data_IF_006594423309
#
_entry.id   IF_006594423309
#
_cell.length_a   1.000
_cell.length_b   1.000
_cell.length_c   1.000
_cell.angle_alpha   90.00
_cell.angle_beta   90.00
_cell.angle_gamma   90.00
#
_symmetry.space_group_name_H-M   'P 1'
#
loop_
_entity.id
_entity.type
_entity.pdbx_description
1 polymer ?
#
# COMPACT_ATOMS: atom_id res chain seq x y z
N UNK A 1 16.47 39.94 -4.64
CA UNK A 1 16.02 39.12 -5.30
C UNK A 1 15.71 37.75 -5.23
N UNK A 2 17.24 37.49 -5.76
CA UNK A 2 17.68 35.98 -5.95
C UNK A 2 17.38 35.03 -4.37
N UNK A 3 17.57 35.65 -3.40
CA UNK A 3 17.71 35.29 -1.89
C UNK A 3 16.30 35.02 -1.60
N UNK A 4 15.15 36.03 -2.21
CA UNK A 4 13.56 35.81 -1.97
C UNK A 4 13.37 34.41 -2.64
N UNK A 5 13.56 34.53 -3.91
CA UNK A 5 13.01 33.21 -5.07
C UNK A 5 13.66 32.17 -4.12
N UNK A 6 15.11 31.86 -3.66
CA UNK A 6 15.32 30.63 -3.16
C UNK A 6 14.50 30.39 -1.78
N UNK A 7 14.12 31.21 -0.90
CA UNK A 7 12.87 31.13 0.16
C UNK A 7 11.72 30.87 0.04
N UNK A 8 10.89 31.16 -1.25
CA UNK A 8 10.13 30.90 -1.77
C UNK A 8 9.90 29.16 -2.45
N UNK A 9 11.12 28.49 -2.51
CA UNK A 9 11.11 27.34 -3.47
C UNK A 9 11.36 26.27 -2.09
N UNK A 10 11.85 26.69 -1.10
CA UNK A 10 12.39 25.73 -0.02
C UNK A 10 10.94 25.82 1.14
N UNK A 11 9.87 26.43 0.72
CA UNK A 11 8.71 25.86 1.63
C UNK A 11 7.40 25.75 1.15
N UNK A 12 7.85 25.21 -0.34
CA UNK A 12 6.54 24.02 -1.09
C UNK A 12 6.78 23.24 -0.51
N UNK A 13 5.13 22.67 0.58
CA UNK A 13 4.93 21.25 0.66
C UNK A 13 4.62 20.34 -0.65
N UNK A 14 5.61 19.44 -1.18
CA UNK A 14 5.58 18.66 -1.72
C UNK A 14 4.03 17.87 -1.15
N UNK A 15 3.03 18.31 -1.23
CA UNK A 15 1.91 17.05 -0.98
C UNK A 15 1.77 16.02 -1.90
N UNK A 16 2.40 15.11 -2.02
CA UNK A 16 2.40 13.90 -2.51
C UNK A 16 0.93 13.09 -2.01
N UNK A 17 -0.17 13.34 -3.23
CA UNK A 17 -1.38 12.77 -2.73
C UNK A 17 -1.32 10.80 -2.73
N UNK A 18 -0.53 10.17 -1.91
CA UNK A 18 -0.31 8.72 -1.85
C UNK A 18 -1.96 8.32 -1.78
N UNK A 19 -2.14 7.16 -2.02
CA UNK A 19 -3.31 6.26 -2.68
C UNK A 19 -4.33 6.11 -0.84
N UNK A 20 -5.26 6.25 -1.06
CA UNK A 20 -6.28 6.23 0.21
C UNK A 20 -6.59 5.15 0.52
N UNK A 21 -6.01 3.69 1.33
CA UNK A 21 -6.64 2.89 1.42
C UNK A 21 -7.89 2.81 1.78
N UNK A 22 -8.92 1.88 1.70
CA UNK A 22 -9.75 1.37 2.11
C UNK A 22 -10.19 -0.12 3.01
N UNK A 23 -10.99 0.55 4.36
CA UNK A 23 -10.61 -0.69 5.47
C UNK A 23 -11.65 -1.68 4.85
N UNK A 24 -11.70 -2.87 4.39
CA UNK A 24 -12.23 -4.21 4.02
C UNK A 24 -13.42 -4.20 5.11
N UNK A 25 -13.61 -3.98 6.61
CA UNK A 25 -13.75 -4.11 7.39
C UNK A 25 -14.34 -3.06 8.54
N UNK A 26 -15.24 -2.40 9.30
CA UNK A 26 -15.46 -1.52 10.38
C UNK A 26 -14.37 -1.48 11.36
N UNK A 27 -14.37 -2.89 12.21
CA UNK A 27 -13.94 -2.87 13.13
C UNK A 27 -12.89 -4.01 12.56
N UNK A 28 -12.29 -5.29 13.62
CA UNK A 28 -11.17 -5.91 13.20
C UNK A 28 -11.79 -6.95 12.46
N UNK A 29 -10.62 -7.49 11.45
CA UNK A 29 -11.34 -8.73 10.19
C UNK A 29 -11.47 -9.91 11.14
N UNK A 30 -13.25 -10.43 10.29
CA UNK A 30 -13.86 -11.82 10.99
C UNK A 30 -12.34 -13.07 11.67
N UNK A 31 -12.49 -13.14 12.46
CA UNK A 31 -11.52 -14.53 12.79
C UNK A 31 -10.41 -13.82 13.75
N UNK A 32 -10.10 -12.45 13.36
CA UNK A 32 -8.66 -12.12 14.04
C UNK A 32 -8.73 -11.16 15.20
N UNK A 33 -10.09 -11.14 15.89
CA UNK A 33 -10.75 -10.31 16.58
C UNK A 33 -9.85 -10.21 17.73
N UNK A 34 -9.03 -11.22 18.30
CA UNK A 34 -8.12 -11.07 19.60
C UNK A 34 -6.69 -11.11 19.00
N UNK A 35 -6.25 -10.58 17.65
CA UNK A 35 -5.28 -10.78 17.79
C UNK A 35 -4.83 -9.36 17.73
N UNK A 36 -3.09 -9.35 18.30
CA UNK A 36 -2.24 -8.30 18.50
C UNK A 36 -1.12 -8.86 17.65
N UNK A 37 -1.01 -9.21 16.89
CA UNK A 37 0.20 -9.00 15.42
C UNK A 37 0.21 -7.85 15.37
N UNK A 38 1.37 -7.48 15.02
CA UNK A 38 2.09 -5.92 14.08
C UNK A 38 2.07 -6.80 12.92
N UNK A 39 1.37 -5.92 11.86
CA UNK A 39 1.66 -6.11 10.62
C UNK A 39 2.83 -5.58 10.09
N UNK A 40 3.58 -6.33 9.04
CA UNK A 40 5.26 -6.27 8.93
C UNK A 40 5.18 -6.04 7.32
N UNK A 41 6.05 -5.50 6.58
CA UNK A 41 6.56 -5.56 5.27
C UNK A 41 8.00 -5.68 5.39
N UNK A 42 8.46 -6.85 5.12
CA UNK A 42 9.84 -6.67 4.64
C UNK A 42 10.40 -7.52 3.23
N UNK A 43 11.65 -6.89 2.70
CA UNK A 43 12.65 -7.76 1.79
C UNK A 43 12.85 -8.86 1.84
N UNK A 44 12.93 -9.71 1.16
CA UNK A 44 13.61 -11.01 1.23
C UNK A 44 13.87 -11.54 -0.07
N UNK A 45 15.13 -12.10 -0.14
CA UNK A 45 15.77 -12.79 -1.64
C UNK A 45 14.95 -14.65 -1.76
N UNK A 46 14.08 -14.30 -3.02
CA UNK A 46 13.40 -15.50 -2.96
C UNK A 46 14.26 -16.72 -3.25
N UNK A 47 14.14 -17.69 -2.92
CA UNK A 47 15.02 -18.90 -3.49
C UNK A 47 14.48 -19.42 -4.60
N UNK A 48 13.07 -18.84 -4.92
CA UNK A 48 12.98 -20.10 -5.93
C UNK A 48 13.18 -19.08 -7.53
N UNK A 49 13.21 -17.46 -7.03
CA UNK A 49 13.33 -17.08 -8.19
C UNK A 49 15.15 -15.99 -7.92
N UNK A 50 15.33 -16.07 -6.97
CA UNK A 50 16.71 -15.58 -7.21
C UNK A 50 16.02 -13.61 -6.91
N UNK A 51 15.39 -13.40 -6.56
CA UNK A 51 15.11 -11.71 -6.94
C UNK A 51 14.68 -11.46 -5.66
N UNK A 52 14.83 -10.00 -5.22
CA UNK A 52 14.70 -9.75 -3.68
C UNK A 52 12.83 -9.48 -4.00
N UNK A 53 12.19 -10.22 -2.87
CA UNK A 53 10.89 -10.11 -3.19
C UNK A 53 10.08 -9.05 -1.66
N UNK A 54 9.09 -8.50 -1.95
CA UNK A 54 8.55 -8.05 -0.90
C UNK A 54 7.47 -9.08 -0.16
N UNK A 55 7.60 -8.91 1.02
CA UNK A 55 6.37 -9.80 1.69
C UNK A 55 5.25 -9.04 3.26
N UNK A 56 4.22 -8.93 2.97
CA UNK A 56 3.59 -8.31 4.14
C UNK A 56 2.96 -9.55 4.94
N UNK A 57 3.35 -9.94 6.65
CA UNK A 57 2.91 -10.88 7.40
C UNK A 57 1.81 -9.98 8.22
N UNK A 58 1.37 -11.03 8.87
CA UNK A 58 0.43 -10.32 10.17
C UNK A 58 -1.01 -9.41 9.75
N UNK A 59 -1.10 -9.26 8.42
CA UNK A 59 -1.87 -8.88 8.48
C UNK A 59 -3.25 -8.69 8.85
N UNK A 60 -3.56 -7.57 9.99
CA UNK A 60 -4.33 -7.90 11.06
C UNK A 60 -6.16 -6.95 10.39
N UNK A 61 -5.24 -6.25 10.05
CA UNK A 61 -6.78 -4.79 9.45
C UNK A 61 -6.82 -4.67 7.83
N UNK A 62 -7.04 -5.66 7.24
CA UNK A 62 -6.84 -5.43 5.86
C UNK A 62 -7.80 -4.19 4.76
N UNK A 63 -6.85 -3.85 3.66
CA UNK A 63 -7.50 -2.94 2.63
C UNK A 63 -7.64 -3.12 1.56
N UNK A 64 -8.20 -2.60 0.59
CA UNK A 64 -8.18 -2.18 -1.01
C UNK A 64 -7.01 -1.20 -0.97
N UNK A 65 -5.98 -0.87 -1.58
CA UNK A 65 -5.28 -0.31 -1.79
C UNK A 65 -5.70 0.08 -3.37
N UNK A 66 -6.57 1.58 -3.85
CA UNK A 66 -6.84 2.19 -5.15
C UNK A 66 -5.66 2.52 -5.85
N UNK A 67 -5.21 1.66 -6.85
CA UNK A 67 -4.63 2.27 -8.01
C UNK A 67 -6.05 2.93 -9.30
N UNK A 68 -6.06 4.16 -9.30
CA UNK A 68 -6.29 4.95 -10.49
C UNK A 68 -5.75 4.99 -11.59
N UNK A 69 -6.24 5.41 -12.36
CA UNK A 69 -6.02 5.25 -14.00
C UNK A 69 -6.00 7.02 -14.13
N UNK A 70 -5.26 7.02 -14.98
CA UNK A 70 -4.76 9.03 -15.66
C UNK A 70 -6.26 9.68 -15.90
N UNK A 71 -6.62 10.82 -15.52
CA UNK A 71 -7.29 11.49 -15.66
C UNK A 71 -8.10 11.70 -17.04
N UNK A 72 -9.31 11.16 -17.59
CA UNK A 72 -9.44 11.26 -18.70
C UNK A 72 -9.33 10.16 -19.50
N UNK A 73 -8.90 9.10 -18.88
CA UNK A 73 -8.32 7.26 -19.23
C UNK A 73 -9.41 6.31 -18.44
N UNK A 74 -10.56 7.08 -17.64
CA UNK A 74 -11.52 6.14 -17.00
C UNK A 74 -12.58 5.40 -17.72
N UNK A 75 -12.55 4.09 -17.73
CA UNK A 75 -13.54 3.15 -18.95
C UNK A 75 -14.95 3.00 -18.12
N UNK A 76 -14.63 3.41 -16.96
CA UNK A 76 -15.23 2.38 -15.68
C UNK A 76 -15.60 1.25 -15.36
N UNK A 77 -15.04 0.11 -15.91
CA UNK A 77 -14.37 -0.95 -15.45
C UNK A 77 -13.55 -0.49 -14.48
N UNK A 78 -13.24 -1.74 -13.57
CA UNK A 78 -13.21 -1.92 -12.24
C UNK A 78 -12.10 -3.47 -11.82
N UNK A 79 -11.03 -3.27 -11.33
CA UNK A 79 -10.31 -4.80 -11.47
C UNK A 79 -9.81 -4.97 -9.96
N UNK A 80 -10.18 -6.10 -9.11
CA UNK A 80 -9.53 -6.21 -7.77
C UNK A 80 -8.41 -7.33 -8.02
N UNK A 81 -7.28 -6.89 -7.64
CA UNK A 81 -6.30 -8.01 -7.55
C UNK A 81 -6.23 -8.47 -5.90
N UNK A 82 -5.78 -9.56 -5.64
CA UNK A 82 -6.00 -10.59 -4.46
C UNK A 82 -5.06 -10.90 -4.74
N UNK A 83 -3.85 -10.61 -4.31
CA UNK A 83 -2.18 -11.36 -4.24
C UNK A 83 -2.35 -12.71 -3.44
N UNK A 84 -1.42 -13.05 -3.66
CA UNK A 84 -1.32 -14.77 -2.87
C UNK A 84 -0.51 -14.83 -1.45
N UNK A 85 -0.11 -16.17 -1.40
CA UNK A 85 1.16 -16.22 -0.50
C UNK A 85 0.67 -17.00 0.31
N UNK A 86 -0.14 -17.89 0.09
CA UNK A 86 -0.60 -19.61 0.72
C UNK A 86 -1.31 -19.12 2.10
N UNK A 87 -1.79 -18.25 2.42
CA UNK A 87 -2.69 -18.30 4.21
C UNK A 87 -1.18 -17.73 4.74
N UNK A 88 0.18 -17.57 4.89
CA UNK A 88 1.22 -17.58 5.33
C UNK A 88 1.80 -15.67 5.41
N UNK A 89 1.34 -15.44 4.22
CA UNK A 89 2.14 -14.05 3.97
C UNK A 89 1.08 -13.61 2.44
N UNK A 90 0.81 -12.49 2.55
CA UNK A 90 0.60 -11.56 0.99
C UNK A 90 2.12 -11.37 0.52
N UNK A 91 2.03 -11.17 -0.68
CA UNK A 91 3.52 -11.44 -1.83
C UNK A 91 2.54 -10.89 -3.14
N UNK A 92 2.95 -9.85 -3.06
CA UNK A 92 2.93 -8.68 -4.86
C UNK A 92 4.20 -7.45 -5.07
#
# INVERSE_FOLDING_TARGET
MKRILAILFAVMPLTAFAQTPIRLYEGPAPGSESWTHQEITLEYMSPFWNEINTVVLNVVDPVLIPYLPAPGTETGAAMIVCPGGGYSALSY
#
